data_IF_141866287101
#
_entry.id   IF_141866287101
#
_cell.length_a   1.000
_cell.length_b   1.000
_cell.length_c   1.000
_cell.angle_alpha   90.00
_cell.angle_beta   90.00
_cell.angle_gamma   90.00
#
_symmetry.space_group_name_H-M   'P 1'
#
loop_
_entity.id
_entity.type
_entity.pdbx_description
1 polymer ?
#
# COMPACT_ATOMS: atom_id res chain seq x y z
N UNK A 1 -3.57 2.85 8.98
CA UNK A 1 -2.80 1.73 9.70
C UNK A 1 -3.55 2.32 11.54
N UNK A 2 -3.06 1.90 12.17
CA UNK A 2 -4.15 2.60 13.27
C UNK A 2 -5.33 3.13 13.57
N UNK A 3 -6.42 2.76 12.61
CA UNK A 3 -7.57 3.31 12.44
C UNK A 3 -8.16 4.28 11.19
N UNK A 4 -6.65 4.27 10.58
CA UNK A 4 -6.50 4.81 9.25
C UNK A 4 -6.52 3.98 7.97
N UNK A 5 -7.29 4.54 6.88
CA UNK A 5 -6.76 3.86 5.58
C UNK A 5 -6.11 4.13 5.04
N UNK A 6 -5.19 2.61 4.32
CA UNK A 6 -4.33 3.20 3.45
C UNK A 6 -4.96 2.46 2.01
N UNK A 7 -4.49 3.49 0.91
CA UNK A 7 -4.84 3.02 -0.56
C UNK A 7 -3.59 3.08 -1.13
N UNK A 8 -3.55 1.63 -2.06
CA UNK A 8 -2.61 1.82 -3.20
C UNK A 8 -3.10 2.82 -4.11
N UNK A 9 -2.91 3.59 -4.58
CA UNK A 9 -3.46 4.62 -5.51
C UNK A 9 -3.32 4.19 -7.41
N UNK A 10 -3.49 3.69 -7.73
CA UNK A 10 -2.81 3.40 -9.24
C UNK A 10 -2.83 4.38 -9.90
N UNK A 11 -3.13 5.33 -10.00
CA UNK A 11 -3.21 6.56 -10.68
C UNK A 11 -3.17 6.70 -12.21
N UNK A 12 -4.27 4.91 -12.54
CA UNK A 12 -4.60 5.04 -14.08
C UNK A 12 -5.26 6.32 -14.92
N UNK A 13 -5.84 7.45 -14.10
CA UNK A 13 -6.70 8.46 -14.86
C UNK A 13 -6.28 9.63 -14.51
N UNK A 14 -5.14 9.86 -13.72
CA UNK A 14 -4.10 10.97 -13.55
C UNK A 14 -4.22 11.90 -14.34
N UNK A 15 -4.07 13.19 -14.37
CA UNK A 15 -3.98 14.24 -15.39
C UNK A 15 -2.26 14.30 -15.00
N UNK A 16 -1.99 13.82 -16.44
CA UNK A 16 -0.32 14.14 -16.45
C UNK A 16 -0.02 12.64 -16.77
N UNK A 17 1.51 12.87 -15.70
CA UNK A 17 2.34 11.31 -16.29
C UNK A 17 1.31 9.96 -15.46
N UNK A 18 1.82 9.10 -15.80
CA UNK A 18 0.67 8.15 -15.03
C UNK A 18 2.05 7.55 -13.94
N UNK A 19 1.42 7.15 -12.60
CA UNK A 19 2.31 6.86 -11.06
C UNK A 19 1.39 6.45 -10.53
N UNK A 20 1.62 5.72 -9.55
CA UNK A 20 1.30 5.20 -8.29
C UNK A 20 1.61 5.83 -7.04
N UNK A 21 0.46 5.71 -5.85
CA UNK A 21 0.82 6.34 -4.58
C UNK A 21 0.58 5.41 -3.81
N UNK A 22 0.94 5.38 -2.56
CA UNK A 22 0.50 4.90 -1.39
C UNK A 22 0.09 6.24 -0.59
N UNK A 23 -1.22 5.82 -0.23
CA UNK A 23 -1.91 7.53 0.44
C UNK A 23 -2.64 7.09 1.94
N UNK A 24 -2.37 7.47 2.58
CA UNK A 24 -3.22 7.35 4.09
C UNK A 24 -4.25 8.69 4.24
N UNK A 25 -5.10 7.76 4.73
CA UNK A 25 -6.32 8.76 5.29
C UNK A 25 -6.57 8.40 6.34
N UNK A 26 -7.21 9.52 6.88
CA UNK A 26 -7.95 9.90 8.30
C UNK A 26 -9.27 9.59 7.43
N UNK A 27 -10.33 8.30 7.97
CA UNK A 27 -11.56 8.85 7.81
C UNK A 27 -12.32 9.47 8.38
N UNK A 28 -13.29 10.42 7.71
CA UNK A 28 -14.33 11.45 8.16
C UNK A 28 -15.28 11.08 8.58
N UNK A 29 -15.05 10.22 9.70
CA UNK A 29 -16.65 9.69 10.47
C UNK A 29 -16.41 10.61 11.95
N UNK A 30 -17.47 11.37 11.94
CA UNK A 30 -17.98 11.98 13.49
C UNK A 30 -17.75 10.83 14.69
N UNK A 31 -17.82 11.41 16.13
CA UNK A 31 -17.78 10.71 16.64
C UNK A 31 -18.76 9.16 17.16
N UNK A 32 -19.20 8.86 16.50
CA UNK A 32 -20.07 7.92 16.35
C UNK A 32 -19.75 6.80 15.06
N UNK A 33 -19.02 7.54 14.41
CA UNK A 33 -18.09 6.77 13.92
C UNK A 33 -19.37 6.70 12.12
N UNK A 34 -19.69 7.79 12.24
CA UNK A 34 -20.42 7.67 11.13
C UNK A 34 -19.96 8.78 9.61
N UNK A 35 -20.13 8.63 8.87
CA UNK A 35 -19.71 9.54 7.48
C UNK A 35 -20.89 10.85 7.52
N UNK A 36 -20.43 11.50 7.78
CA UNK A 36 -21.29 13.24 7.50
C UNK A 36 -21.07 14.09 6.44
N UNK A 37 -21.53 13.99 5.61
CA UNK A 37 -21.95 15.23 4.19
C UNK A 37 -22.96 16.34 4.74
N UNK A 38 -22.38 17.43 4.76
CA UNK A 38 -23.10 18.64 4.18
C UNK A 38 -23.80 18.58 2.74
N UNK A 39 -24.98 19.10 2.74
CA UNK A 39 -25.88 18.96 1.40
C UNK A 39 -25.01 20.25 0.40
N UNK A 40 -24.65 19.30 -0.71
CA UNK A 40 -23.76 19.60 -1.53
C UNK A 40 -22.17 20.21 -1.55
N UNK A 41 -21.89 19.55 -0.39
CA UNK A 41 -20.35 19.74 0.30
C UNK A 41 -19.78 17.83 -0.72
N UNK A 42 -18.54 17.84 -0.86
CA UNK A 42 -17.88 16.84 -0.87
C UNK A 42 -17.82 16.03 0.20
N UNK A 43 -17.35 14.85 0.12
CA UNK A 43 -16.58 13.94 1.64
C UNK A 43 -15.31 14.59 1.82
N UNK A 44 -14.80 14.51 3.32
CA UNK A 44 -13.38 14.88 3.28
C UNK A 44 -13.12 13.33 3.17
N UNK A 45 -11.40 13.03 3.89
CA UNK A 45 -10.80 14.25 3.92
C UNK A 45 -10.50 15.34 3.18
N UNK A 46 -9.92 16.38 3.04
CA UNK A 46 -9.52 17.13 2.12
C UNK A 46 -8.45 16.90 1.50
N UNK A 47 -7.01 16.59 2.59
CA UNK A 47 -5.98 15.72 2.13
C UNK A 47 -5.63 14.74 2.98
N UNK A 48 -4.53 14.13 1.94
CA UNK A 48 -4.01 12.93 2.86
C UNK A 48 -3.41 13.14 4.19
N UNK A 49 -2.97 12.62 5.39
CA UNK A 49 -1.81 12.67 6.12
C UNK A 49 -0.59 12.03 5.62
N UNK A 50 -0.42 11.46 4.73
CA UNK A 50 0.83 11.04 4.44
C UNK A 50 0.42 10.23 2.93
N UNK A 51 1.76 10.56 2.05
CA UNK A 51 1.94 9.79 0.87
C UNK A 51 3.27 9.64 0.35
N UNK A 52 3.14 8.33 -0.15
CA UNK A 52 4.84 7.93 -0.48
C UNK A 52 4.41 7.62 -1.74
N UNK A 53 5.32 8.54 -2.85
CA UNK A 53 5.37 8.36 -4.13
C UNK A 53 7.11 7.63 -4.65
N UNK A 54 7.02 6.96 -5.32
CA UNK A 54 8.68 6.64 -5.82
C UNK A 54 9.39 8.16 -6.42
N UNK A 55 11.09 8.14 -6.53
CA UNK A 55 11.66 8.76 -7.10
C UNK A 55 12.35 7.92 -7.72
N UNK A 56 12.74 7.99 -9.65
CA UNK A 56 10.96 8.93 -10.38
C UNK A 56 9.79 8.84 -9.74
N UNK A 57 9.28 9.02 -10.37
CA UNK A 57 7.54 9.16 -9.95
C UNK A 57 6.61 7.40 -10.78
N UNK A 58 7.59 7.27 -11.55
CA UNK A 58 7.16 5.96 -12.50
C UNK A 58 7.47 4.68 -12.31
N UNK A 59 8.99 4.86 -11.61
CA UNK A 59 10.00 3.28 -11.09
C UNK A 59 8.79 2.65 -10.63
N UNK A 60 7.75 2.83 -9.66
CA UNK A 60 7.08 1.50 -9.32
C UNK A 60 5.44 1.79 -9.50
N UNK A 61 4.54 2.39 -10.94
CA UNK A 61 3.83 2.45 -11.68
C UNK A 61 2.94 0.97 -11.58
N UNK A 62 2.22 1.04 -11.07
CA UNK A 62 0.81 -0.13 -11.36
C UNK A 62 -0.17 0.39 -12.16
N UNK A 63 -1.17 0.45 -13.00
CA UNK A 63 -2.34 0.71 -13.59
C UNK A 63 -3.38 -0.50 -12.49
N UNK A 64 -2.89 -1.58 -12.37
CA UNK A 64 -4.18 -2.35 -11.99
C UNK A 64 -2.96 -3.31 -10.94
N UNK A 65 -3.73 -4.09 -10.25
CA UNK A 65 -3.36 -5.17 -9.37
C UNK A 65 -1.77 -4.58 -8.57
N UNK A 66 -2.40 -4.44 -7.06
CA UNK A 66 -1.20 -3.85 -6.18
C UNK A 66 -2.11 -3.67 -5.21
N UNK A 67 -1.20 -3.64 -3.69
CA UNK A 67 -1.38 -3.02 -2.25
C UNK A 67 -0.50 -3.12 -1.41
N UNK A 68 -1.31 -2.24 -0.56
CA UNK A 68 -0.16 -1.49 0.79
C UNK A 68 -0.53 -1.88 2.10
N UNK A 69 0.10 -2.20 2.95
CA UNK A 69 -0.19 -2.22 4.22
C UNK A 69 0.76 -1.65 5.19
N UNK A 70 0.53 -0.90 6.07
CA UNK A 70 0.79 -0.34 7.75
C UNK A 70 1.65 -1.53 8.36
N UNK A 71 2.87 -1.90 8.89
CA UNK A 71 3.22 -2.66 9.55
C UNK A 71 2.97 -2.35 11.08
N UNK A 72 3.36 -3.07 12.36
CA UNK A 72 3.17 -2.42 13.22
C UNK A 72 4.86 -1.84 14.21
N UNK A 73 5.73 -1.52 12.71
CA UNK A 73 7.09 -0.98 13.02
C UNK A 73 6.78 0.25 12.85
N UNK A 74 4.97 0.35 11.86
CA UNK A 74 5.60 1.95 11.31
C UNK A 74 5.63 2.06 10.17
N UNK A 75 6.76 0.99 9.81
CA UNK A 75 7.06 1.16 7.98
C UNK A 75 5.82 0.56 7.48
N UNK A 76 5.93 0.92 5.93
CA UNK A 76 4.66 0.10 4.82
C UNK A 76 5.66 -0.69 3.79
N UNK A 77 4.65 -1.81 3.83
CA UNK A 77 4.77 -2.80 3.21
C UNK A 77 4.25 -2.52 1.30
N UNK A 78 4.38 -2.68 0.54
CA UNK A 78 4.11 -2.41 -0.62
C UNK A 78 4.29 -3.17 -1.69
N UNK A 79 3.33 -3.68 -2.67
CA UNK A 79 3.28 -4.71 -3.62
C UNK A 79 2.65 -3.92 -4.86
N UNK A 80 4.17 -3.68 -5.82
CA UNK A 80 3.46 -3.89 -7.36
C UNK A 80 3.08 -5.48 -7.96
N UNK A 81 1.75 -5.24 -7.77
CA UNK A 81 1.24 -6.42 -7.71
C UNK A 81 1.80 -6.79 -10.21
N UNK A 82 1.51 -6.33 -10.51
CA UNK A 82 1.87 -6.23 -12.05
C UNK A 82 3.62 -6.81 -12.01
N UNK A 83 3.79 -6.14 -11.39
CA UNK A 83 5.88 -6.40 -11.89
C UNK A 83 6.42 -7.67 -10.78
N UNK A 84 5.53 -7.92 -9.70
CA UNK A 84 5.82 -8.33 -8.91
C UNK A 84 6.76 -8.29 -7.62
N UNK A 85 7.02 -6.69 -7.88
CA UNK A 85 7.99 -5.87 -7.26
C UNK A 85 7.21 -5.63 -5.90
N UNK A 86 7.76 -6.59 -4.42
CA UNK A 86 7.39 -6.17 -3.35
C UNK A 86 8.46 -5.46 -2.92
N UNK A 87 8.53 -4.29 -1.43
CA UNK A 87 9.17 -3.44 -0.85
C UNK A 87 8.93 -3.16 0.25
N UNK A 88 9.25 -2.57 1.11
CA UNK A 88 9.07 -2.22 2.63
C UNK A 88 9.91 -0.61 2.91
N UNK A 89 8.96 0.78 3.06
CA UNK A 89 9.57 1.73 3.42
C UNK A 89 9.36 2.14 4.55
N UNK A 90 10.27 3.16 5.33
CA UNK A 90 10.18 4.16 6.53
C UNK A 90 8.90 5.08 6.63
N UNK A 91 8.31 5.64 7.27
CA UNK A 91 7.30 6.39 7.13
C UNK A 91 8.12 7.79 6.56
N UNK A 92 9.29 7.84 6.36
CA UNK A 92 10.27 9.07 5.37
C UNK A 92 9.88 8.57 4.39
N UNK A 93 9.92 7.47 4.02
CA UNK A 93 9.82 6.78 2.47
C UNK A 93 11.45 6.15 1.70
N UNK A 94 12.32 5.76 2.88
CA UNK A 94 13.07 5.22 2.67
C UNK A 94 13.00 3.83 2.51
N UNK A 95 13.83 3.12 1.55
CA UNK A 95 13.56 1.63 1.05
C UNK A 95 13.99 1.31 2.10
N UNK A 96 13.71 -0.30 2.98
CA UNK A 96 14.67 -1.04 4.17
C UNK A 96 14.33 -2.45 3.68
N UNK A 97 13.48 -2.49 2.61
CA UNK A 97 13.97 -3.74 2.23
C UNK A 97 13.14 -4.46 0.75
N UNK A 98 13.25 -5.15 0.08
CA UNK A 98 12.60 -5.17 -1.04
C UNK A 98 13.05 -6.82 -1.67
N UNK A 99 12.02 -7.10 -2.12
CA UNK A 99 11.58 -8.49 -3.09
C UNK A 99 11.75 -8.24 -4.53
N UNK A 100 11.93 -9.06 -5.11
CA UNK A 100 11.26 -8.96 -6.94
C UNK A 100 10.92 -10.35 -6.94
N UNK A 101 9.37 -11.23 -7.25
CA UNK A 101 8.70 -12.24 -7.24
C UNK A 101 9.01 -12.69 -8.25
N UNK A 102 9.21 -13.84 -9.10
CA UNK A 102 9.44 -14.81 -10.49
C UNK A 102 8.54 -14.46 -10.78
N UNK A 103 7.06 -14.03 -10.53
CA UNK A 103 5.85 -14.11 -11.11
C UNK A 103 5.42 -12.62 -10.80
N UNK A 104 4.42 -12.69 -11.88
CA UNK A 104 3.62 -11.23 -11.96
C UNK A 104 1.95 -11.55 -11.26
N UNK A 105 1.62 -10.20 -11.69
CA UNK A 105 0.03 -10.74 -11.11
C UNK A 105 -0.21 -11.24 -9.56
N UNK A 106 0.07 -10.97 -8.79
CA UNK A 106 -0.03 -10.89 -7.92
C UNK A 106 -1.03 -10.29 -6.75
N UNK A 107 -1.57 -10.96 -6.59
CA UNK A 107 -3.20 -10.34 -5.97
C UNK A 107 -3.21 -9.72 -4.87
N UNK A 108 -2.09 -10.53 -3.95
CA UNK A 108 -2.15 -10.26 -2.43
C UNK A 108 -1.03 -10.72 -1.73
N UNK A 109 -0.59 -9.30 -0.93
CA UNK A 109 0.88 -9.83 -0.06
C UNK A 109 0.43 -9.58 1.35
N UNK A 110 0.61 -10.30 1.96
CA UNK A 110 0.79 -10.63 3.61
C UNK A 110 1.76 -10.70 4.48
N UNK A 111 2.53 -9.61 5.30
CA UNK A 111 3.10 -9.81 6.22
C UNK A 111 2.69 -10.77 7.34
N UNK A 112 4.11 -11.99 7.17
CA UNK A 112 4.04 -12.92 8.75
C UNK A 112 4.86 -12.37 9.35
N UNK A 113 4.68 -11.52 10.37
CA UNK A 113 5.19 -11.67 11.73
C UNK A 113 6.33 -12.87 12.22
N UNK A 114 7.21 -12.68 12.43
CA UNK A 114 7.83 -13.99 12.69
C UNK A 114 7.31 -14.86 13.88
N UNK A 115 7.11 -15.82 14.33
CA UNK A 115 7.13 -16.57 15.53
C UNK A 115 8.08 -16.04 16.40
N UNK A 116 7.45 -15.42 17.40
CA UNK A 116 8.42 -15.10 18.81
C UNK A 116 9.03 -16.52 19.64
N UNK A 117 10.43 -16.56 18.70
CA UNK A 117 10.96 -17.58 18.85
C UNK A 117 12.67 -16.57 19.00
N UNK A 118 13.16 -16.76 20.07
CA UNK A 118 14.31 -16.54 20.42
C UNK A 118 15.55 -16.89 19.32
N UNK A 119 15.73 -16.25 18.19
CA UNK A 119 16.47 -16.69 17.20
C UNK A 119 16.15 -16.02 15.74
N UNK A 120 17.27 -15.89 15.37
CA UNK A 120 17.72 -15.14 14.27
C UNK A 120 16.70 -15.20 12.56
N UNK A 121 15.65 -15.46 12.76
CA UNK A 121 14.29 -15.28 11.45
C UNK A 121 14.18 -14.38 11.10
N UNK A 122 14.71 -13.59 9.58
CA UNK A 122 14.22 -12.56 8.72
C UNK A 122 12.46 -12.27 8.64
N UNK A 123 12.08 -11.44 8.25
CA UNK A 123 10.87 -10.92 7.93
C UNK A 123 10.43 -12.26 6.93
N UNK A 124 9.29 -13.07 6.98
CA UNK A 124 8.10 -13.95 6.10
C UNK A 124 7.32 -13.21 5.81
N UNK A 125 7.13 -13.79 4.41
CA UNK A 125 5.93 -13.25 3.41
C UNK A 125 5.37 -14.12 2.88
N UNK A 126 4.28 -14.05 2.81
CA UNK A 126 2.96 -15.22 1.68
C UNK A 126 2.50 -14.36 0.65
N UNK A 127 2.72 -14.92 -0.29
CA UNK A 127 2.09 -14.34 -1.40
C UNK A 127 1.44 -14.96 -2.45
N UNK A 128 0.11 -14.26 -2.82
CA UNK A 128 -0.97 -15.34 -3.28
C UNK A 128 -1.43 -14.89 -4.76
N UNK A 129 -0.51 -15.89 -5.43
CA UNK A 129 -0.93 -15.46 -7.08
C UNK A 129 -2.30 -16.15 -8.00
N UNK A 130 -3.40 -15.66 -8.82
CA UNK A 130 -3.93 -16.51 -9.58
C UNK A 130 -3.21 -16.92 -10.76
N UNK A 131 -3.59 -17.97 -10.71
CA UNK A 131 -3.23 -18.86 -12.31
C UNK A 131 -4.27 -18.81 -13.01
N UNK A 132 -4.35 -18.00 -14.13
CA UNK A 132 -5.28 -18.58 -15.39
C UNK A 132 -4.86 -19.22 -16.17
N UNK A 133 -4.49 -20.38 -16.14
CA UNK A 133 -4.02 -21.40 -16.45
C UNK A 133 -5.30 -22.65 -16.73
N UNK A 134 -6.35 -22.28 -17.31
CA UNK A 134 -7.08 -23.52 -17.80
C UNK A 134 -8.06 -23.26 -18.90
#
# INVERSE_FOLDING_TARGET
GEGNIIVFNNGANRSGSHYSSVDEIVPPVNDDGEYYLESASAYGPEAQIWIYTANPPTSFYASHLSGAQRLTSGNTLICNGETGKIFEVTPEGTTVWQYVSPFNELFKVVYIPPRRTTGTGGPRFRLFWKSFLD
#
